data_IF_153755056571
#
_entry.id   IF_153755056571
#
_cell.length_a   1.000
_cell.length_b   1.000
_cell.length_c   1.000
_cell.angle_alpha   90.00
_cell.angle_beta   90.00
_cell.angle_gamma   90.00
#
_symmetry.space_group_name_H-M   'P 1'
#
loop_
_entity.id
_entity.type
_entity.pdbx_description
1 polymer ?
#
# COMPACT_ATOMS: atom_id res chain seq x y z
N UNK A 1 21.27 -4.74 -20.74
CA UNK A 1 19.80 -5.41 -21.77
C UNK A 1 19.89 -4.41 -23.01
N UNK A 2 20.24 -5.10 -23.92
CA UNK A 2 20.09 -4.50 -25.71
C UNK A 2 19.03 -4.18 -25.81
N UNK A 3 18.95 -2.95 -26.70
CA UNK A 3 17.93 -2.80 -27.09
C UNK A 3 17.93 -3.07 -28.62
N UNK A 4 16.00 -3.74 -28.90
CA UNK A 4 15.80 -4.59 -30.59
C UNK A 4 16.36 -3.27 -31.50
N UNK A 5 16.66 -3.67 -32.90
CA UNK A 5 17.03 -2.86 -33.94
C UNK A 5 15.98 -1.82 -34.18
N UNK A 6 14.63 -2.26 -34.19
CA UNK A 6 13.75 -1.42 -34.36
C UNK A 6 13.09 -0.65 -33.37
N UNK A 7 13.97 -0.62 -32.05
CA UNK A 7 12.90 0.01 -30.76
C UNK A 7 14.12 1.23 -31.17
N UNK A 8 13.46 1.96 -30.92
CA UNK A 8 13.95 3.94 -30.65
C UNK A 8 14.48 3.87 -29.45
N UNK A 9 15.85 4.33 -29.32
CA UNK A 9 16.51 4.84 -27.65
C UNK A 9 15.55 5.07 -26.71
N UNK A 10 15.42 4.28 -25.96
CA UNK A 10 14.53 4.55 -24.82
C UNK A 10 14.89 5.79 -23.51
N UNK A 11 14.73 6.73 -24.28
CA UNK A 11 15.10 8.24 -23.85
C UNK A 11 14.98 7.47 -22.23
N UNK A 12 15.30 7.85 -21.06
CA UNK A 12 14.77 7.80 -19.86
C UNK A 12 13.69 9.14 -19.54
N UNK A 13 12.57 9.09 -19.22
CA UNK A 13 11.23 10.16 -18.90
C UNK A 13 10.56 9.88 -20.52
N UNK A 14 10.65 9.33 -21.24
CA UNK A 14 9.25 9.22 -22.20
C UNK A 14 8.15 8.87 -21.60
N UNK A 15 7.86 7.98 -20.98
CA UNK A 15 6.85 8.02 -20.09
C UNK A 15 6.67 8.60 -18.74
N UNK A 16 6.94 9.27 -18.43
CA UNK A 16 6.94 10.35 -17.84
C UNK A 16 5.87 11.35 -17.65
N UNK A 17 5.26 11.44 -19.13
CA UNK A 17 3.92 12.55 -19.34
C UNK A 17 3.26 11.27 -20.03
N UNK A 18 2.56 10.63 -19.42
CA UNK A 18 1.32 9.94 -19.85
C UNK A 18 0.65 9.19 -19.09
N UNK A 19 -0.90 8.34 -19.34
CA UNK A 19 -1.09 7.37 -18.34
C UNK A 19 -0.36 6.70 -17.76
N UNK A 20 0.61 5.75 -17.99
CA UNK A 20 1.34 4.95 -17.24
C UNK A 20 2.54 6.05 -16.65
N UNK A 21 2.57 6.64 -16.63
CA UNK A 21 3.93 8.18 -16.01
C UNK A 21 2.93 8.38 -14.79
N UNK A 22 1.50 8.35 -15.11
CA UNK A 22 0.61 9.10 -14.06
C UNK A 22 0.32 7.44 -12.98
N UNK A 23 0.46 7.05 -13.82
CA UNK A 23 0.07 5.26 -12.57
C UNK A 23 1.13 4.71 -12.16
N UNK A 24 2.44 4.75 -12.59
CA UNK A 24 3.60 4.62 -11.98
C UNK A 24 4.19 5.66 -10.77
N UNK A 25 3.80 7.08 -10.89
CA UNK A 25 3.77 8.14 -9.85
C UNK A 25 3.05 7.57 -8.84
N UNK A 26 1.42 7.06 -8.87
CA UNK A 26 0.79 7.05 -7.73
C UNK A 26 0.30 6.10 -7.28
N UNK A 27 1.83 4.49 -8.32
CA UNK A 27 1.90 3.77 -6.89
C UNK A 27 2.92 4.01 -6.46
N UNK A 28 4.28 4.63 -7.04
CA UNK A 28 5.13 5.44 -5.71
C UNK A 28 4.46 5.70 -4.50
N UNK A 29 3.51 6.91 -5.09
CA UNK A 29 2.95 7.36 -3.87
C UNK A 29 2.47 6.75 -2.90
N UNK A 30 1.73 5.46 -3.11
CA UNK A 30 1.19 4.40 -2.56
C UNK A 30 2.13 4.01 -1.70
N UNK A 31 3.36 3.08 -2.36
CA UNK A 31 4.41 2.58 -1.99
C UNK A 31 4.73 3.35 -0.78
N UNK A 32 4.99 4.85 -0.99
CA UNK A 32 5.67 5.48 0.15
C UNK A 32 4.60 6.12 1.19
N UNK A 33 3.55 5.91 0.90
CA UNK A 33 2.74 6.28 1.89
C UNK A 33 2.60 5.28 3.53
N UNK A 34 2.54 3.69 2.31
CA UNK A 34 2.57 2.52 3.31
C UNK A 34 3.68 2.63 3.89
N UNK A 35 5.25 2.71 3.65
CA UNK A 35 6.05 2.76 4.09
C UNK A 35 6.30 3.64 5.42
N UNK A 36 5.99 5.17 5.33
CA UNK A 36 5.64 5.91 6.41
C UNK A 36 4.55 5.32 7.28
N UNK A 37 3.62 4.70 6.98
CA UNK A 37 2.80 4.28 8.50
C UNK A 37 3.62 3.06 9.09
N UNK A 38 4.16 1.97 8.18
CA UNK A 38 5.10 1.35 9.30
C UNK A 38 5.96 1.64 9.56
N UNK A 39 7.08 2.15 9.21
CA UNK A 39 7.50 3.25 10.10
C UNK A 39 7.51 4.22 11.57
N UNK A 40 5.82 4.51 11.48
CA UNK A 40 5.61 5.33 12.21
C UNK A 40 5.03 4.30 13.46
N UNK A 41 5.07 2.74 13.35
CA UNK A 41 4.30 2.00 14.28
C UNK A 41 2.88 1.79 14.12
N UNK A 42 2.38 2.41 13.38
CA UNK A 42 0.86 2.24 12.84
C UNK A 42 0.27 0.83 11.93
N UNK A 43 0.53 -0.16 13.09
CA UNK A 43 -0.31 -1.20 12.15
C UNK A 43 -1.58 -0.98 11.83
N UNK A 44 -2.09 -0.86 10.56
CA UNK A 44 -3.09 -1.40 10.12
C UNK A 44 -3.42 -1.71 8.19
N UNK A 45 -3.39 -3.01 8.23
CA UNK A 45 -4.48 -3.22 7.38
C UNK A 45 -3.01 -3.60 5.59
N UNK A 46 -2.43 -4.83 6.02
CA UNK A 46 -2.40 -5.50 5.02
C UNK A 46 -3.11 -5.33 4.13
N UNK A 47 -2.71 -5.22 3.02
CA UNK A 47 -3.38 -5.03 1.28
C UNK A 47 -5.18 -6.17 1.43
N UNK A 48 -5.64 -5.58 0.89
CA UNK A 48 -7.39 -6.10 0.89
C UNK A 48 -7.90 -6.51 -0.14
N UNK A 49 -6.62 -7.66 -0.85
CA UNK A 49 -6.10 -8.62 -1.14
C UNK A 49 -6.00 -10.02 -0.99
N UNK A 50 -5.46 -9.97 0.50
CA UNK A 50 -5.30 -11.70 1.27
C UNK A 50 -5.92 -11.57 2.78
N UNK A 51 -6.93 -10.34 3.28
CA UNK A 51 -7.46 -10.59 4.94
C UNK A 51 -9.35 -10.81 4.40
N UNK A 52 -9.13 -11.81 4.91
CA UNK A 52 -10.59 -12.66 5.38
C UNK A 52 -10.96 -11.59 6.63
N UNK A 53 -12.15 -11.26 6.79
CA UNK A 53 -12.68 -10.39 8.18
C UNK A 53 -12.99 -11.67 8.72
N UNK A 54 -12.01 -12.90 9.59
CA UNK A 54 -12.48 -13.76 10.17
C UNK A 54 -11.63 -13.53 11.93
N UNK A 55 -11.78 -12.75 12.77
CA UNK A 55 -11.89 -12.89 13.95
C UNK A 55 -12.70 -12.10 14.69
N UNK A 56 -14.28 -12.39 14.58
CA UNK A 56 -14.92 -11.43 15.57
C UNK A 56 -14.43 -11.57 16.94
N UNK A 57 -14.07 -10.89 17.41
CA UNK A 57 -14.09 -11.28 18.91
C UNK A 57 -15.00 -10.80 19.63
N UNK A 58 -15.91 -11.34 20.32
CA UNK A 58 -17.01 -10.41 21.33
C UNK A 58 -16.38 -10.31 22.40
N UNK A 59 -15.80 -9.18 22.61
CA UNK A 59 -15.55 -8.73 23.81
C UNK A 59 -16.68 -8.55 24.65
N UNK A 60 -16.76 -9.91 25.84
CA UNK A 60 -17.74 -10.02 26.70
C UNK A 60 -17.77 -9.11 28.14
N UNK A 61 -18.87 -8.47 28.17
CA UNK A 61 -19.24 -7.84 29.26
C UNK A 61 -19.48 -8.13 30.46
N UNK A 62 -17.98 -8.94 31.43
CA UNK A 62 -18.21 -8.82 32.85
C UNK A 62 -16.84 -8.24 33.34
N UNK A 63 -17.23 -7.10 34.32
CA UNK A 63 -16.55 -6.08 35.03
C UNK A 63 -17.30 -4.77 35.62
N UNK A 64 -18.39 -5.42 37.03
CA UNK A 64 -18.79 -4.52 37.41
C UNK A 64 -17.79 -3.99 38.72
N UNK A 65 -17.15 -2.64 38.63
CA UNK A 65 -16.85 -2.37 39.84
C UNK A 65 -17.54 -1.20 40.26
N UNK A 66 -17.81 -1.93 41.72
CA UNK A 66 -19.12 -1.25 42.46
C UNK A 66 -18.55 -1.32 43.62
N UNK A 67 -17.68 -0.20 44.31
CA UNK A 67 -17.23 -0.08 45.70
C UNK A 67 -18.36 0.39 46.58
N UNK A 68 -18.60 -0.89 47.31
CA UNK A 68 -19.75 -0.01 48.61
C UNK A 68 -18.70 0.69 49.86
#
# INVERSE_FOLDING_TARGET
>A
MRLKRWESPRRQGRNDKGKGGSARQRQLKKQFKMLSKKLKGGESNISPLFLSPAIAAKKSSSGKLSVS
#
